data_IF_357480740144
#
_entry.id   IF_357480740144
#
_cell.length_a   1.000
_cell.length_b   1.000
_cell.length_c   1.000
_cell.angle_alpha   90.00
_cell.angle_beta   90.00
_cell.angle_gamma   90.00
#
_symmetry.space_group_name_H-M   'P 1'
#
loop_
_entity.id
_entity.type
_entity.pdbx_description
1 polymer ?
#
# COMPACT_ATOMS: atom_id res chain seq x y z
N UNK A 1 -0.19 11.45 -38.35
CA UNK A 1 -1.49 12.35 -38.12
C UNK A 1 -2.56 12.35 -37.16
N UNK A 2 -3.09 10.77 -37.45
CA UNK A 2 -4.18 10.56 -36.28
C UNK A 2 -4.02 10.41 -34.73
N UNK A 3 -2.46 10.49 -34.39
CA UNK A 3 -2.12 11.32 -32.59
C UNK A 3 -2.65 12.44 -32.69
N UNK A 4 -2.06 13.56 -33.24
CA UNK A 4 -2.78 14.64 -33.25
C UNK A 4 -4.14 15.19 -33.17
N UNK A 5 -5.12 14.01 -33.02
CA UNK A 5 -6.72 14.19 -33.09
C UNK A 5 -6.42 13.77 -31.82
N UNK A 6 -6.44 12.79 -31.24
CA UNK A 6 -6.78 12.21 -29.43
C UNK A 6 -6.50 13.18 -28.54
N UNK A 7 -5.48 13.90 -28.87
CA UNK A 7 -5.02 15.14 -27.74
C UNK A 7 -6.13 16.24 -27.34
N UNK A 8 -7.28 16.64 -29.06
CA UNK A 8 -7.93 17.65 -28.68
C UNK A 8 -9.26 16.65 -27.83
N UNK A 9 -10.00 15.64 -27.83
CA UNK A 9 -10.93 15.17 -27.04
C UNK A 9 -10.72 14.95 -25.77
N UNK A 10 -9.50 14.79 -25.15
CA UNK A 10 -9.56 14.40 -23.89
C UNK A 10 -10.05 15.39 -23.12
N UNK A 11 -8.97 16.86 -23.34
CA UNK A 11 -8.96 18.19 -22.69
C UNK A 11 -11.03 18.45 -22.47
N UNK A 12 -11.75 18.27 -23.45
CA UNK A 12 -13.06 18.63 -23.07
C UNK A 12 -13.61 17.82 -22.35
N UNK A 13 -13.49 16.23 -22.17
CA UNK A 13 -14.09 15.17 -21.51
C UNK A 13 -14.25 15.50 -20.33
N UNK A 14 -12.51 15.92 -20.06
CA UNK A 14 -12.42 16.45 -18.38
C UNK A 14 -12.75 18.00 -18.30
N UNK A 15 -13.01 19.00 -19.00
CA UNK A 15 -13.68 19.83 -18.86
C UNK A 15 -14.94 20.43 -19.23
N UNK A 16 -15.42 20.01 -20.36
CA UNK A 16 -17.17 19.79 -19.84
C UNK A 16 -17.60 19.22 -18.68
N UNK A 17 -17.01 18.40 -17.59
CA UNK A 17 -17.35 17.89 -16.73
C UNK A 17 -17.33 19.24 -15.12
N UNK A 18 -16.10 19.95 -15.53
CA UNK A 18 -15.68 21.27 -14.80
C UNK A 18 -16.87 22.48 -14.70
N UNK A 19 -17.31 22.59 -16.20
CA UNK A 19 -18.29 23.60 -16.66
C UNK A 19 -19.79 23.33 -16.06
N UNK A 20 -19.99 21.78 -15.64
CA UNK A 20 -21.38 21.41 -15.27
C UNK A 20 -21.37 21.30 -13.68
N UNK A 21 -20.08 21.45 -13.00
CA UNK A 21 -19.86 21.83 -11.64
C UNK A 21 -20.09 22.98 -10.72
N UNK A 22 -19.82 24.25 -11.74
CA UNK A 22 -20.37 25.78 -11.92
C UNK A 22 -21.72 25.60 -11.59
N UNK A 23 -22.95 25.34 -11.43
CA UNK A 23 -24.09 25.72 -11.08
C UNK A 23 -24.45 24.76 -9.66
N UNK A 24 -23.70 23.92 -9.01
CA UNK A 24 -24.22 23.44 -7.60
C UNK A 24 -23.12 24.21 -6.34
N UNK A 25 -23.18 25.96 -6.16
CA UNK A 25 -22.49 26.01 -4.99
C UNK A 25 -23.57 25.71 -3.82
N UNK A 26 -23.18 24.31 -2.81
CA UNK A 26 -23.14 24.55 -1.84
C UNK A 26 -23.33 23.30 -0.61
N UNK A 27 -22.37 22.86 -0.97
CA UNK A 27 -22.31 21.99 0.38
C UNK A 27 -20.23 21.39 0.18
N UNK A 28 -19.30 21.96 -0.46
CA UNK A 28 -18.84 22.07 -0.30
C UNK A 28 -18.00 23.00 0.45
N UNK A 29 -16.46 22.84 1.41
CA UNK A 29 -15.74 24.17 1.71
C UNK A 29 -15.38 24.59 0.96
N UNK A 30 -15.11 25.76 0.21
CA UNK A 30 -14.61 26.69 -0.31
C UNK A 30 -12.14 26.16 0.13
N UNK A 31 -11.53 25.32 -0.21
CA UNK A 31 -10.32 24.97 0.42
C UNK A 31 -9.61 25.62 0.00
N UNK A 32 -9.24 26.75 0.21
CA UNK A 32 -8.26 28.34 0.11
C UNK A 32 -7.20 27.23 -0.18
N UNK A 33 -6.74 26.71 0.88
CA UNK A 33 -5.24 25.67 0.48
C UNK A 33 -5.14 25.02 -0.86
N UNK A 34 -5.77 24.46 -1.34
CA UNK A 34 -5.79 24.04 -2.89
C UNK A 34 -5.38 24.82 -4.11
N UNK A 35 -4.84 24.13 -5.03
CA UNK A 35 -4.52 24.55 -6.17
C UNK A 35 -6.16 24.25 -7.40
N UNK A 36 -6.78 24.87 -8.43
CA UNK A 36 -7.22 24.71 -9.41
C UNK A 36 -7.09 23.85 -10.57
N UNK A 37 -5.98 23.34 -10.94
CA UNK A 37 -5.66 22.85 -11.66
C UNK A 37 -4.13 22.80 -12.08
N UNK A 38 -3.48 21.90 -12.82
CA UNK A 38 -2.26 22.11 -12.84
C UNK A 38 -1.49 22.89 -13.91
N UNK A 39 -0.26 23.40 -13.88
CA UNK A 39 0.32 24.07 -14.71
C UNK A 39 1.42 23.12 -15.02
N UNK A 40 1.64 22.76 -16.31
CA UNK A 40 3.58 23.05 -17.12
C UNK A 40 3.94 24.05 -17.45
N UNK A 41 5.14 23.93 -17.53
CA UNK A 41 6.16 24.40 -17.92
C UNK A 41 7.36 23.81 -18.63
N UNK A 42 7.91 22.55 -18.27
CA UNK A 42 8.30 21.67 -19.27
C UNK A 42 8.14 20.75 -19.38
N UNK A 43 8.52 19.79 -20.70
CA UNK A 43 8.38 18.10 -20.33
C UNK A 43 9.19 17.79 -18.69
N UNK A 44 8.64 16.46 -18.51
CA UNK A 44 8.81 15.80 -17.19
C UNK A 44 10.09 14.41 -17.23
N UNK A 45 10.95 14.21 -16.84
CA UNK A 45 11.57 15.29 -15.89
C UNK A 45 12.49 16.20 -16.73
N UNK A 46 12.15 17.35 -16.37
CA UNK A 46 12.64 18.80 -17.03
C UNK A 46 14.60 19.25 -16.59
N UNK A 47 15.14 20.38 -17.46
CA UNK A 47 16.51 20.37 -17.30
C UNK A 47 16.66 20.48 -15.72
N UNK A 48 16.01 21.27 -15.04
CA UNK A 48 16.65 20.97 -13.53
C UNK A 48 16.06 19.87 -12.87
N UNK A 49 15.55 18.82 -12.96
CA UNK A 49 15.28 17.56 -12.51
C UNK A 49 16.07 16.87 -13.32
N UNK A 50 17.00 16.56 -14.68
CA UNK A 50 17.83 15.92 -15.15
C UNK A 50 18.74 16.15 -14.54
N UNK A 51 18.91 17.40 -14.35
CA UNK A 51 20.68 18.31 -13.62
C UNK A 51 20.88 17.29 -12.18
N UNK A 52 19.75 17.31 -11.33
CA UNK A 52 19.93 16.32 -9.73
C UNK A 52 20.09 14.89 -10.13
N UNK A 53 19.01 14.21 -11.30
CA UNK A 53 19.27 12.91 -11.33
C UNK A 53 21.06 12.41 -11.93
N UNK A 54 21.47 13.46 -12.51
CA UNK A 54 22.57 12.72 -13.20
C UNK A 54 23.55 13.07 -11.14
N UNK A 55 22.91 14.24 -10.82
CA UNK A 55 24.31 14.22 -9.68
C UNK A 55 24.17 13.21 -9.04
N UNK A 56 22.76 12.63 -8.68
CA UNK A 56 22.18 11.68 -7.91
C UNK A 56 23.42 10.22 -8.36
N UNK A 57 23.26 10.03 -9.73
CA UNK A 57 23.69 8.81 -10.31
C UNK A 57 25.63 8.85 -10.19
N UNK A 58 25.84 9.93 -9.69
CA UNK A 58 27.83 10.00 -9.12
C UNK A 58 27.66 9.03 -7.49
N UNK A 59 26.08 8.81 -6.80
CA UNK A 59 26.53 8.33 -5.63
C UNK A 59 25.47 7.62 -5.22
N UNK A 60 24.71 7.12 -5.76
CA UNK A 60 23.73 5.80 -5.92
C UNK A 60 23.47 5.55 -7.15
N UNK A 61 22.76 4.50 -7.70
CA UNK A 61 21.84 4.00 -8.71
C UNK A 61 20.62 4.95 -8.59
N UNK A 62 20.35 6.06 -9.88
CA UNK A 62 19.44 6.60 -10.01
C UNK A 62 18.40 6.78 -11.00
N UNK A 63 18.08 5.60 -11.35
CA UNK A 63 17.60 4.91 -12.45
C UNK A 63 15.61 4.75 -12.58
N UNK A 64 15.83 4.53 -11.02
CA UNK A 64 14.13 5.06 -10.65
C UNK A 64 13.84 6.08 -10.30
N UNK A 65 14.12 7.19 -10.52
CA UNK A 65 13.92 8.08 -10.06
C UNK A 65 12.70 9.23 -11.52
N UNK A 66 11.79 9.55 -11.17
CA UNK A 66 11.09 10.11 -12.31
C UNK A 66 11.51 11.41 -12.58
N UNK A 67 11.78 12.41 -10.94
CA UNK A 67 11.98 13.75 -11.55
C UNK A 67 12.11 14.26 -10.08
N UNK A 68 12.67 15.40 -9.67
CA UNK A 68 13.08 16.02 -8.14
C UNK A 68 11.88 16.94 -8.23
N UNK A 69 11.45 16.83 -7.13
CA UNK A 69 10.05 17.79 -6.45
C UNK A 69 10.39 18.86 -5.86
N UNK A 70 9.36 19.93 -5.55
CA UNK A 70 9.47 21.32 -4.87
C UNK A 70 8.36 21.06 -3.86
N UNK A 71 8.88 20.12 -2.18
CA UNK A 71 7.69 19.72 -1.65
C UNK A 71 6.74 21.30 -0.38
N UNK A 72 7.95 22.52 -1.10
CA UNK A 72 8.01 23.37 -0.58
C UNK A 72 6.23 24.06 -0.72
N UNK A 73 6.41 24.29 -2.21
CA UNK A 73 4.92 24.43 -2.88
C UNK A 73 4.37 23.84 -3.28
N UNK A 74 4.44 22.49 -3.10
CA UNK A 74 3.61 21.50 -3.19
C UNK A 74 2.62 21.53 -2.12
N UNK A 75 1.08 21.29 -2.47
CA UNK A 75 -0.08 21.47 -1.78
C UNK A 75 -1.26 20.61 -2.37
N UNK A 76 -1.94 20.01 -1.40
CA UNK A 76 -3.53 19.31 -1.22
C UNK A 76 -2.94 17.98 -2.46
N UNK A 77 -3.70 17.50 -3.49
CA UNK A 77 -2.98 17.15 -4.24
C UNK A 77 -2.70 17.17 -5.67
N UNK A 78 -1.95 18.10 -5.14
CA UNK A 78 -0.74 18.77 -6.32
C UNK A 78 0.64 18.97 -5.54
N UNK A 79 1.47 18.33 -6.29
CA UNK A 79 3.37 17.74 -6.40
C UNK A 79 3.63 18.91 -7.47
N UNK A 80 4.22 19.83 -6.97
CA UNK A 80 5.47 20.34 -7.75
C UNK A 80 7.04 20.32 -8.08
N UNK A 81 7.64 19.81 -9.38
CA UNK A 81 8.79 19.84 -9.73
C UNK A 81 10.23 20.78 -9.58
N UNK A 82 10.94 20.35 -9.76
CA UNK A 82 12.20 21.37 -9.42
C UNK A 82 12.45 22.42 -10.84
N UNK A 83 11.24 22.23 -12.05
CA UNK A 83 11.32 22.48 -12.93
C UNK A 83 9.93 23.82 -12.65
N UNK A 84 9.21 23.37 -11.78
CA UNK A 84 8.22 24.23 -11.72
C UNK A 84 7.31 23.85 -12.51
N UNK A 85 6.87 22.63 -12.91
CA UNK A 85 5.88 21.67 -12.83
C UNK A 85 4.55 21.53 -11.82
N UNK A 86 3.60 21.82 -12.21
CA UNK A 86 2.65 21.73 -10.88
C UNK A 86 1.50 20.47 -11.74
N UNK A 87 1.98 18.98 -10.79
CA UNK A 87 0.76 18.15 -11.44
C UNK A 87 -0.18 17.62 -10.25
N UNK A 88 -1.09 17.37 -10.88
CA UNK A 88 -1.98 16.45 -9.99
C UNK A 88 -1.64 15.20 -9.28
N UNK A 89 -1.85 14.56 -8.53
CA UNK A 89 -0.57 13.70 -7.98
C UNK A 89 -2.26 12.33 -7.16
N UNK A 90 -1.99 11.59 -9.08
CA UNK A 90 -2.58 10.30 -8.37
C UNK A 90 -2.54 9.13 -7.98
N UNK A 91 -0.93 9.23 -7.70
CA UNK A 91 0.07 8.36 -7.02
C UNK A 91 0.46 8.34 -5.70
N UNK A 92 0.01 9.48 -4.86
CA UNK A 92 0.59 10.02 -3.84
C UNK A 92 1.83 9.67 -2.89
N UNK A 93 2.55 9.58 -3.23
CA UNK A 93 3.92 9.06 -2.92
C UNK A 93 4.08 7.64 -2.82
N UNK A 94 3.32 6.77 -3.84
CA UNK A 94 3.13 5.02 -3.56
C UNK A 94 1.92 4.82 -2.36
N UNK A 95 0.89 5.62 -2.22
CA UNK A 95 -0.07 5.50 -1.46
C UNK A 95 0.26 6.10 -0.29
N UNK A 96 1.18 6.94 0.13
CA UNK A 96 1.31 7.08 1.22
C UNK A 96 1.47 8.60 2.36
N UNK A 97 1.10 9.62 1.38
CA UNK A 97 0.51 11.04 1.66
C UNK A 97 -1.26 11.05 2.06
N UNK A 98 -1.70 10.86 3.15
CA UNK A 98 -2.85 10.51 3.65
C UNK A 98 -3.89 11.74 3.71
N UNK A 99 -3.57 12.76 3.42
CA UNK A 99 -4.24 14.21 3.75
C UNK A 99 -3.88 15.33 2.55
N UNK A 100 -2.85 14.80 1.42
CA UNK A 100 -2.18 15.47 0.71
C UNK A 100 -1.21 16.72 1.31
N UNK A 101 -0.30 17.09 0.37
CA UNK A 101 1.21 17.86 0.69
C UNK A 101 0.30 19.21 1.23
N UNK A 102 2.00 19.07 2.26
CA UNK A 102 1.33 20.72 3.12
C UNK A 102 -0.27 21.08 3.80
N UNK A 103 -0.26 20.06 4.19
CA UNK A 103 -2.12 20.31 4.52
C UNK A 103 -2.03 21.10 6.51
N UNK A 104 -2.74 22.05 6.35
CA UNK A 104 -2.96 23.18 6.87
C UNK A 104 -3.37 22.67 8.09
N UNK A 105 -3.74 21.35 9.07
CA UNK A 105 -3.37 20.64 10.33
C UNK A 105 -2.17 20.29 10.44
N UNK A 106 -1.00 19.78 9.61
CA UNK A 106 -0.41 19.39 9.95
C UNK A 106 0.96 20.26 10.17
N UNK A 107 0.93 21.62 9.19
CA UNK A 107 1.60 22.65 9.57
C UNK A 107 1.19 22.88 10.71
N UNK A 108 0.01 23.56 11.59
CA UNK A 108 -0.12 24.27 12.89
C UNK A 108 0.37 22.56 13.68
N UNK A 109 0.34 21.55 13.63
CA UNK A 109 1.29 20.61 14.62
C UNK A 109 2.42 21.23 14.60
N UNK A 110 3.12 21.01 13.46
CA UNK A 110 4.63 21.50 13.64
C UNK A 110 5.20 23.02 14.35
N UNK A 111 4.18 23.90 14.17
CA UNK A 111 4.31 25.26 14.26
C UNK A 111 3.79 25.71 15.91
N UNK A 112 3.52 24.36 16.79
CA UNK A 112 3.24 24.15 18.38
C UNK A 112 4.74 23.76 19.05
N UNK A 113 4.46 24.85 19.80
CA UNK A 113 6.04 24.78 20.63
C UNK A 113 6.34 23.41 21.49
N UNK A 114 5.27 23.45 22.05
CA UNK A 114 5.06 21.84 22.91
C UNK A 114 5.39 20.45 22.35
N UNK A 115 4.88 20.46 21.17
CA UNK A 115 5.77 19.60 20.24
C UNK A 115 6.96 19.30 19.86
N UNK A 116 8.08 20.30 19.62
CA UNK A 116 9.48 20.70 19.53
C UNK A 116 10.16 19.17 19.94
N UNK A 117 10.26 19.15 21.38
CA UNK A 117 10.30 17.59 21.92
C UNK A 117 10.21 16.73 21.46
N UNK A 118 8.93 16.20 21.01
CA UNK A 118 9.17 15.03 19.87
C UNK A 118 9.54 14.71 18.73
N UNK A 119 9.86 15.63 18.18
CA UNK A 119 10.61 16.06 16.95
C UNK A 119 12.61 15.87 17.15
N UNK A 120 12.99 16.43 18.07
CA UNK A 120 14.22 16.09 18.22
C UNK A 120 14.99 15.10 19.15
N UNK A 121 13.64 14.82 20.24
CA UNK A 121 13.95 13.96 21.26
C UNK A 121 13.46 12.52 21.04
N UNK A 122 14.54 11.64 19.88
CA UNK A 122 13.54 10.22 19.40
C UNK A 122 14.15 9.44 20.66
N UNK A 123 12.69 8.61 21.21
CA UNK A 123 13.24 7.64 22.67
C UNK A 123 13.32 5.96 21.83
N UNK A 124 14.06 5.73 22.74
CA UNK A 124 14.11 4.05 22.65
C UNK A 124 12.47 3.52 23.37
N UNK A 125 11.52 3.98 22.34
CA UNK A 125 10.26 3.74 22.90
C UNK A 125 9.99 1.87 23.77
N UNK A 126 11.05 0.87 23.61
CA UNK A 126 10.23 -0.29 24.38
C UNK A 126 11.22 -0.53 25.62
N UNK A 127 11.95 1.06 25.81
CA UNK A 127 12.39 0.79 27.32
C UNK A 127 12.54 2.41 27.94
N UNK A 128 12.05 3.51 27.03
CA UNK A 128 11.86 4.82 27.74
C UNK A 128 11.00 5.58 27.25
N UNK A 129 9.51 5.36 27.19
CA UNK A 129 8.64 6.02 26.01
C UNK A 129 8.23 7.26 27.06
N UNK A 130 8.02 8.35 26.26
CA UNK A 130 7.55 9.80 26.91
C UNK A 130 6.13 9.36 27.51
N UNK A 131 5.85 10.22 28.49
CA UNK A 131 4.35 10.14 29.44
C UNK A 131 3.22 10.39 28.56
N UNK A 132 3.09 11.30 27.32
CA UNK A 132 2.33 10.81 26.63
C UNK A 132 1.62 10.10 25.99
N UNK A 133 3.01 8.86 25.53
CA UNK A 133 2.85 8.19 24.50
C UNK A 133 1.60 7.07 24.59
N UNK A 134 0.86 6.55 26.07
CA UNK A 134 -0.36 6.40 26.46
C UNK A 134 -1.88 6.49 25.82
N UNK A 135 -1.29 8.28 25.48
CA UNK A 135 -2.90 9.05 24.70
C UNK A 135 -2.73 9.06 23.52
N UNK A 136 -1.49 9.47 22.97
CA UNK A 136 -1.68 9.05 21.74
C UNK A 136 -1.68 7.95 21.08
N UNK A 137 -1.32 6.76 21.51
CA UNK A 137 -1.34 5.50 20.96
C UNK A 137 -3.34 5.00 20.95
N UNK A 138 -3.52 5.61 22.19
CA UNK A 138 -5.19 5.92 22.29
C UNK A 138 -6.11 6.85 21.48
N UNK A 139 -5.33 7.28 21.14
CA UNK A 139 -6.14 9.25 20.06
C UNK A 139 -6.20 8.73 18.47
N UNK A 140 -4.46 8.23 18.14
CA UNK A 140 -4.52 7.61 16.88
C UNK A 140 -4.93 6.28 16.77
N UNK A 141 -3.95 4.75 16.95
CA UNK A 141 -3.86 3.88 16.31
C UNK A 141 -5.16 2.82 16.87
N UNK A 142 -5.38 2.99 18.32
CA UNK A 142 -6.09 1.68 19.03
C UNK A 142 -7.47 2.77 18.59
N UNK A 143 -7.62 3.68 18.11
CA UNK A 143 -8.96 4.26 17.69
C UNK A 143 -9.51 3.75 16.59
N UNK A 144 -8.92 3.34 15.81
CA UNK A 144 -9.43 2.51 14.52
C UNK A 144 -8.80 1.12 14.89
N UNK A 145 -9.06 0.53 15.86
CA UNK A 145 -8.69 -1.03 16.30
C UNK A 145 -9.67 -1.81 15.27
N UNK A 146 -9.35 -2.91 14.54
CA UNK A 146 -9.85 -4.24 13.84
C UNK A 146 -10.60 -4.65 15.09
N UNK A 147 -11.81 -5.46 14.56
CA UNK A 147 -12.93 -5.80 15.58
C UNK A 147 -11.56 -7.27 16.48
N UNK A 148 -11.82 -7.74 17.54
CA UNK A 148 -11.19 -8.47 18.05
C UNK A 148 -9.45 -8.48 17.94
N UNK A 149 -8.82 -7.14 17.80
CA UNK A 149 -7.63 -6.89 18.31
C UNK A 149 -7.37 -5.82 19.07
N UNK A 150 -7.04 -5.76 20.06
CA UNK A 150 -6.90 -5.05 21.40
C UNK A 150 -5.62 -4.74 21.88
N UNK A 151 -4.57 -5.17 20.75
CA UNK A 151 -3.09 -4.85 21.03
C UNK A 151 -2.31 -4.13 20.06
N UNK A 152 -1.78 -3.41 20.30
CA UNK A 152 -1.01 -2.21 18.95
C UNK A 152 0.41 -2.70 19.30
N UNK A 153 1.03 -2.73 18.04
CA UNK A 153 2.44 -2.77 17.84
C UNK A 153 3.65 -2.36 17.09
N UNK A 154 3.61 -0.99 17.44
CA UNK A 154 4.24 0.18 16.26
C UNK A 154 5.60 -0.37 15.60
N UNK A 155 5.75 0.12 14.50
CA UNK A 155 6.54 -0.48 13.80
C UNK A 155 7.34 1.28 12.88
N UNK A 156 8.43 0.97 12.39
CA UNK A 156 9.01 2.23 11.39
C UNK A 156 8.47 2.16 9.70
N UNK A 157 8.80 0.80 9.49
CA UNK A 157 8.02 0.97 8.04
C UNK A 157 7.08 -1.08 7.96
N UNK A 158 6.44 -0.80 6.66
CA UNK A 158 5.82 -2.27 6.32
C UNK A 158 6.36 -3.33 6.48
N UNK A 159 7.67 -3.49 5.91
CA UNK A 159 8.84 -4.42 6.10
C UNK A 159 9.08 -4.91 7.40
N UNK A 160 9.67 -3.83 8.71
CA UNK A 160 9.42 -4.36 9.91
C UNK A 160 8.51 -4.80 10.59
N UNK A 161 7.01 -4.24 10.04
CA UNK A 161 5.96 -5.01 10.60
C UNK A 161 5.70 -6.14 9.92
N UNK A 162 5.85 -6.97 8.93
CA UNK A 162 5.32 -8.01 8.54
C UNK A 162 6.65 -8.91 9.39
N UNK A 163 7.96 -8.59 8.95
CA UNK A 163 9.22 -9.41 9.84
C UNK A 163 9.12 -9.84 11.23
N UNK A 164 8.41 -8.43 12.12
CA UNK A 164 8.00 -8.62 13.48
C UNK A 164 6.53 -9.81 13.14
N UNK A 165 5.48 -9.44 12.50
CA UNK A 165 4.64 -10.19 12.34
C UNK A 165 4.79 -11.62 12.16
N UNK A 166 5.73 -12.01 11.42
CA UNK A 166 6.21 -13.25 11.31
C UNK A 166 6.80 -13.81 12.06
N UNK A 167 8.03 -13.61 12.99
CA UNK A 167 8.75 -13.90 14.40
C UNK A 167 7.33 -14.18 15.67
N UNK A 168 6.54 -13.02 15.36
CA UNK A 168 4.74 -13.45 16.71
C UNK A 168 4.22 -14.30 15.93
N UNK A 169 4.24 -14.60 14.87
CA UNK A 169 3.80 -15.88 14.65
C UNK A 169 4.69 -17.22 14.79
N UNK A 170 5.42 -17.18 14.94
CA UNK A 170 6.28 -18.31 14.85
C UNK A 170 6.55 -18.81 16.48
N UNK A 171 6.78 -17.41 17.31
CA UNK A 171 7.03 -17.65 18.83
C UNK A 171 5.57 -18.16 19.70
N UNK A 172 4.26 -17.80 19.04
CA UNK A 172 3.39 -17.97 19.78
C UNK A 172 2.83 -19.66 18.96
N UNK A 173 3.08 -20.27 17.92
CA UNK A 173 2.97 -21.39 17.31
C UNK A 173 4.10 -22.27 18.30
N UNK A 174 5.43 -21.94 18.64
CA UNK A 174 5.96 -22.56 19.40
C UNK A 174 5.38 -22.91 21.18
N UNK A 175 4.99 -21.44 21.11
CA UNK A 175 4.35 -21.36 22.71
C UNK A 175 3.28 -22.56 22.68
N UNK A 176 2.46 -23.27 21.76
CA UNK A 176 1.11 -23.66 21.72
C UNK A 176 1.64 -24.97 20.87
N UNK A 177 3.01 -25.59 20.65
CA UNK A 177 3.22 -26.76 20.46
C UNK A 177 3.86 -27.21 22.39
N UNK A 178 4.87 -26.47 23.00
CA UNK A 178 5.35 -27.07 24.18
C UNK A 178 4.52 -26.38 24.85
N UNK A 179 3.17 -25.62 25.25
CA UNK A 179 2.24 -26.05 25.79
C UNK A 179 2.73 -24.82 27.22
N UNK A 180 3.04 -25.83 28.37
CA UNK A 180 2.75 -25.11 29.83
C UNK A 180 4.52 -25.35 29.85
N UNK A 181 5.10 -26.24 28.88
CA UNK A 181 6.66 -26.57 29.90
C UNK A 181 7.34 -25.39 28.91
N UNK A 182 8.81 -25.67 30.14
CA UNK A 182 9.74 -24.33 30.34
C UNK A 182 10.79 -24.76 28.49
N UNK A 183 11.25 -23.62 28.05
CA UNK A 183 12.01 -23.94 26.92
C UNK A 183 13.69 -24.91 27.26
N UNK A 184 13.26 -25.87 27.08
CA UNK A 184 14.64 -26.66 27.32
C UNK A 184 15.95 -26.22 27.28
N UNK A 185 17.10 -26.13 28.00
CA UNK A 185 18.40 -25.79 27.44
C UNK A 185 18.79 -26.32 26.10
N UNK A 186 18.47 -27.06 24.85
CA UNK A 186 18.59 -27.66 23.86
C UNK A 186 17.77 -26.31 23.14
N UNK A 187 16.98 -26.26 23.51
CA UNK A 187 16.49 -24.94 22.22
C UNK A 187 17.19 -23.70 22.41
N UNK A 188 17.47 -23.68 23.93
CA UNK A 188 18.60 -22.22 23.93
C UNK A 188 19.86 -22.06 23.22
N UNK A 189 20.29 -23.52 23.47
CA UNK A 189 21.74 -23.72 22.74
C UNK A 189 21.55 -23.57 21.33
N UNK A 190 20.80 -24.51 20.74
CA UNK A 190 20.39 -24.69 19.16
C UNK A 190 20.08 -23.63 18.82
N UNK A 191 19.35 -22.31 19.45
CA UNK A 191 18.53 -21.26 18.44
C UNK A 191 20.06 -20.16 18.05
N UNK A 192 21.09 -20.24 18.91
CA UNK A 192 22.09 -19.39 19.30
C UNK A 192 23.24 -19.71 17.92
N UNK A 193 22.74 -20.96 17.45
CA UNK A 193 23.60 -21.42 16.07
C UNK A 193 22.89 -21.80 14.89
N UNK A 194 21.84 -21.29 15.17
CA UNK A 194 20.68 -21.52 13.97
C UNK A 194 19.78 -22.52 13.66
N UNK A 195 20.06 -23.52 14.82
CA UNK A 195 19.58 -25.23 14.57
C UNK A 195 18.26 -25.40 15.22
N UNK A 196 17.49 -26.20 14.97
CA UNK A 196 16.61 -26.74 15.78
C UNK A 196 16.78 -27.55 16.34
N UNK A 197 16.41 -28.07 17.97
CA UNK A 197 14.66 -27.33 17.63
C UNK A 197 14.97 -25.82 18.45
N UNK A 198 15.56 -24.71 18.43
CA UNK A 198 15.94 -23.63 18.95
C UNK A 198 15.14 -22.85 17.70
N UNK A 199 15.80 -23.01 16.50
CA UNK A 199 15.40 -22.48 15.41
C UNK A 199 14.33 -23.82 14.56
N UNK A 200 13.26 -23.52 14.69
CA UNK A 200 12.00 -24.16 14.07
C UNK A 200 12.13 -24.13 12.70
N UNK A 201 12.37 -25.08 11.30
CA UNK A 201 11.67 -24.81 10.07
C UNK A 201 10.26 -24.76 10.26
N UNK A 202 9.49 -23.69 10.36
CA UNK A 202 8.39 -23.45 10.22
C UNK A 202 8.36 -22.27 8.97
N UNK A 203 7.38 -22.34 8.45
CA UNK A 203 6.66 -21.44 6.69
C UNK A 203 5.58 -20.61 7.29
N UNK A 204 5.58 -19.49 6.82
CA UNK A 204 4.16 -18.57 6.48
C UNK A 204 3.87 -18.88 5.26
N UNK A 205 2.60 -19.22 4.78
CA UNK A 205 2.10 -19.24 3.46
C UNK A 205 1.52 -17.88 2.87
N UNK A 206 2.40 -18.16 1.82
CA UNK A 206 1.71 -16.31 1.11
C UNK A 206 1.46 -16.66 -0.18
N UNK A 207 0.85 -15.55 -1.30
CA UNK A 207 0.27 -15.51 -2.76
C UNK A 207 1.04 -14.80 -3.76
N UNK A 208 1.33 -15.91 -4.97
CA UNK A 208 1.59 -14.97 -5.96
C UNK A 208 0.99 -13.79 -6.54
N UNK A 209 2.19 -12.82 -6.46
CA UNK A 209 1.33 -11.46 -6.61
C UNK A 209 1.61 -11.13 -6.04
N UNK A 210 1.46 -10.84 -4.36
CA UNK A 210 1.77 -10.39 -2.94
C UNK A 210 3.35 -9.47 -3.17
N UNK A 211 2.75 -8.63 -2.21
CA UNK A 211 3.95 -7.46 -2.03
C UNK A 211 3.86 -6.94 -0.25
N UNK A 212 4.91 -7.63 0.22
CA UNK A 212 4.89 -7.79 1.80
C UNK A 212 6.33 -7.09 2.80
N UNK A 213 7.20 -6.55 1.44
CA UNK A 213 8.54 -6.14 1.45
C UNK A 213 9.77 -6.25 1.54
N UNK A 214 10.99 -6.37 1.51
CA UNK A 214 12.00 -6.68 0.44
C UNK A 214 13.37 -6.76 1.71
N UNK A 215 13.05 -7.03 2.85
CA UNK A 215 13.81 -7.76 3.71
C UNK A 215 13.88 -9.20 3.27
N UNK A 216 14.40 -10.26 4.24
CA UNK A 216 14.83 -11.76 3.25
C UNK A 216 13.54 -12.51 3.93
N UNK A 217 12.94 -12.05 5.20
CA UNK A 217 11.33 -12.89 5.54
C UNK A 217 10.19 -12.25 4.39
N UNK A 218 10.28 -11.13 3.98
CA UNK A 218 8.99 -10.33 3.71
C UNK A 218 9.16 -10.70 1.95
N UNK A 219 10.77 -11.07 2.01
CA UNK A 219 10.85 -11.09 0.31
C UNK A 219 10.44 -12.33 0.17
N UNK A 220 10.60 -13.46 0.61
CA UNK A 220 10.30 -15.05 0.94
C UNK A 220 8.88 -14.97 0.38
N UNK A 221 8.18 -14.20 1.02
CA UNK A 221 6.28 -13.97 0.90
C UNK A 221 5.88 -13.30 -0.20
N UNK A 222 7.15 -12.15 -1.00
CA UNK A 222 7.01 -11.40 -2.08
C UNK A 222 6.59 -12.10 -3.14
N UNK A 223 5.85 -12.01 -4.01
CA UNK A 223 5.76 -12.81 -5.31
C UNK A 223 5.47 -12.05 -6.58
N UNK A 224 5.72 -10.28 -6.51
CA UNK A 224 5.04 -9.41 -7.51
C UNK A 224 6.04 -9.52 -8.92
N UNK A 225 7.23 -9.51 -8.76
CA UNK A 225 7.77 -8.80 -10.24
C UNK A 225 9.59 -9.85 -9.67
N UNK A 226 10.07 -10.24 -11.05
CA UNK A 226 11.27 -10.91 -10.61
C UNK A 226 12.41 -10.25 -10.08
N UNK A 227 12.90 -9.11 -10.89
CA UNK A 227 13.54 -7.83 -10.48
C UNK A 227 13.54 -7.60 -9.11
N UNK A 228 12.68 -8.00 -7.91
CA UNK A 228 12.72 -8.06 -6.54
C UNK A 228 13.14 -8.70 -5.86
N UNK A 229 13.02 -10.05 -6.73
CA UNK A 229 13.22 -11.46 -5.87
C UNK A 229 14.38 -11.91 -6.51
N UNK A 230 15.53 -11.96 -7.62
CA UNK A 230 16.85 -12.40 -8.33
C UNK A 230 17.91 -11.59 -8.05
N UNK A 231 18.56 -13.39 -7.73
CA UNK A 231 19.75 -12.81 -7.02
C UNK A 231 19.73 -13.06 -5.27
N UNK A 232 18.58 -13.24 -4.70
CA UNK A 232 18.65 -13.18 -3.23
C UNK A 232 18.05 -14.31 -2.53
N UNK A 233 18.76 -14.96 -1.67
CA UNK A 233 18.60 -16.09 -1.01
C UNK A 233 17.27 -16.02 -0.22
N UNK A 234 16.27 -17.05 -0.29
CA UNK A 234 15.01 -16.98 0.06
C UNK A 234 14.13 -18.41 0.84
N UNK A 235 13.51 -18.60 1.46
CA UNK A 235 13.03 -19.58 1.68
C UNK A 235 11.71 -20.46 1.48
N UNK A 236 12.12 -21.78 1.57
CA UNK A 236 10.50 -23.29 0.80
C UNK A 236 9.87 -23.00 1.52
N UNK A 237 9.21 -21.93 1.27
CA UNK A 237 7.66 -21.50 1.69
C UNK A 237 6.37 -22.05 1.10
N UNK A 238 5.49 -22.13 1.19
CA UNK A 238 4.41 -22.47 0.36
C UNK A 238 4.18 -20.90 -0.63
N UNK A 239 3.64 -21.27 -1.79
CA UNK A 239 2.84 -19.96 -2.54
C UNK A 239 1.99 -20.89 -3.20
N UNK A 240 1.05 -19.95 -2.63
CA UNK A 240 -0.87 -20.36 -3.09
C UNK A 240 -1.26 -19.57 -4.32
N UNK A 241 -1.94 -19.66 -5.58
CA UNK A 241 -2.32 -18.78 -6.44
C UNK A 241 -3.25 -17.69 -6.08
N UNK A 242 -3.09 -16.51 -6.12
CA UNK A 242 -4.49 -15.47 -6.02
C UNK A 242 -5.70 -15.90 -7.15
N UNK A 243 -6.45 -15.56 -6.86
CA UNK A 243 -7.54 -15.31 -7.98
C UNK A 243 -7.49 -14.48 -8.80
N UNK A 244 -7.35 -15.05 -10.38
CA UNK A 244 -7.26 -14.21 -11.71
C UNK A 244 -8.83 -14.03 -12.12
N UNK A 245 -9.83 -13.14 -11.70
CA UNK A 245 -10.89 -12.78 -11.93
C UNK A 245 -10.92 -12.17 -13.40
N UNK A 246 -12.11 -12.85 -14.13
CA UNK A 246 -12.45 -12.36 -15.29
C UNK A 246 -13.36 -10.99 -15.44
N UNK A 247 -13.70 -10.41 -16.07
CA UNK A 247 -13.98 -8.90 -16.29
C UNK A 247 -14.72 -8.56 -17.87
N UNK A 248 -16.09 -8.11 -18.03
CA UNK A 248 -16.58 -7.69 -16.71
C UNK A 248 -17.65 -8.70 -15.67
N UNK A 249 -17.02 -8.53 -14.79
CA UNK A 249 -17.81 -9.25 -13.35
C UNK A 249 -19.37 -10.10 -13.08
N UNK A 250 -19.79 -9.36 -13.92
CA UNK A 250 -21.86 -9.66 -14.28
C UNK A 250 -20.92 -10.85 -15.28
N UNK A 251 -20.71 -10.79 -16.26
CA UNK A 251 -20.03 -11.61 -17.42
C UNK A 251 -19.74 -13.07 -17.11
N UNK A 252 -19.20 -13.02 -16.04
CA UNK A 252 -18.19 -14.25 -15.83
C UNK A 252 -17.91 -14.56 -14.21
N UNK A 253 -19.62 -14.62 -13.49
CA UNK A 253 -19.93 -14.55 -12.26
C UNK A 253 -19.45 -16.22 -11.64
N UNK A 254 -19.47 -17.10 -12.90
CA UNK A 254 -19.05 -18.34 -12.31
C UNK A 254 -18.14 -18.81 -12.49
N UNK A 255 -17.39 -18.43 -13.58
CA UNK A 255 -15.93 -19.04 -13.86
C UNK A 255 -15.46 -18.33 -12.26
N UNK A 256 -15.44 -16.92 -12.45
CA UNK A 256 -14.57 -16.32 -11.32
C UNK A 256 -15.45 -16.94 -9.68
N UNK A 257 -16.19 -17.44 -9.80
CA UNK A 257 -16.55 -18.34 -7.88
C UNK A 257 -15.66 -19.96 -8.19
N UNK A 258 -15.39 -20.44 -9.16
CA UNK A 258 -15.00 -21.65 -9.72
C UNK A 258 -13.81 -21.28 -9.68
N UNK A 259 -12.61 -19.86 -9.91
CA UNK A 259 -11.71 -19.58 -9.51
C UNK A 259 -10.92 -19.53 -8.09
N UNK A 260 -11.99 -18.86 -7.56
CA UNK A 260 -11.93 -18.24 -5.85
C UNK A 260 -12.22 -19.58 -5.07
N UNK A 261 -13.10 -20.81 -5.61
CA UNK A 261 -12.60 -21.93 -5.59
C UNK A 261 -11.81 -22.99 -4.90
N UNK A 262 -11.07 -23.05 -6.51
CA UNK A 262 -9.94 -23.71 -6.71
C UNK A 262 -8.63 -23.15 -5.73
N UNK A 263 -8.18 -21.81 -5.88
CA UNK A 263 -7.65 -21.09 -5.11
C UNK A 263 -7.59 -21.49 -3.38
N UNK A 264 -8.98 -21.47 -3.10
CA UNK A 264 -8.92 -22.12 -1.48
C UNK A 264 -8.68 -23.47 -1.53
N UNK A 265 -9.08 -24.08 -2.16
CA UNK A 265 -8.81 -25.87 -2.60
C UNK A 265 -7.06 -26.10 -1.92
N UNK A 266 -6.42 -24.90 -2.93
CA UNK A 266 -4.71 -25.05 -3.06
C UNK A 266 -4.18 -24.82 -1.79
N UNK A 267 -5.19 -23.81 -1.02
CA UNK A 267 -4.32 -22.92 0.00
C UNK A 267 -4.11 -24.88 1.25
N UNK A 268 -5.63 -25.20 1.27
CA UNK A 268 -5.86 -26.27 2.79
C UNK A 268 -4.60 -27.38 1.80
N UNK A 269 -4.42 -27.31 0.52
CA UNK A 269 -3.87 -28.68 0.15
C UNK A 269 -2.09 -28.42 0.48
N UNK A 270 -1.69 -26.76 0.42
CA UNK A 270 -0.51 -26.62 0.65
C UNK A 270 0.19 -26.67 2.01
N UNK A 271 -1.24 -26.75 3.09
CA UNK A 271 -0.84 -26.44 4.39
C UNK A 271 -1.11 -28.18 5.12
N UNK A 272 -1.77 -29.04 4.52
CA UNK A 272 -1.51 -30.30 4.72
C UNK A 272 0.15 -30.98 3.94
N UNK A 273 0.46 -30.81 2.35
CA UNK A 273 2.06 -30.87 2.10
C UNK A 273 2.72 -30.36 2.63
N UNK A 274 2.91 -29.26 3.17
CA UNK A 274 3.70 -28.53 3.97
C UNK A 274 4.24 -29.24 5.66
N UNK A 275 2.78 -29.54 6.03
CA UNK A 275 2.84 -30.45 7.65
C UNK A 275 3.74 -31.84 7.58
N UNK A 276 3.28 -32.47 6.05
CA UNK A 276 3.72 -33.96 5.87
C UNK A 276 5.29 -33.60 5.48
N UNK A 277 5.71 -32.78 4.73
CA UNK A 277 7.50 -32.07 4.89
C UNK A 277 7.92 -32.06 6.55
N UNK A 278 7.09 -31.67 7.60
CA UNK A 278 7.52 -30.98 9.09
C UNK A 278 7.83 -29.24 8.70
N UNK A 279 7.29 -28.83 7.43
CA UNK A 279 7.32 -27.55 7.18
C UNK A 279 6.17 -26.89 7.65
N UNK A 280 6.07 -26.97 8.91
CA UNK A 280 4.28 -26.64 9.81
C UNK A 280 4.14 -25.42 9.14
N UNK A 281 3.01 -25.01 8.45
CA UNK A 281 2.62 -23.74 8.31
C UNK A 281 2.25 -22.82 9.35
N UNK A 282 2.67 -21.77 10.39
CA UNK A 282 2.36 -21.27 11.18
C UNK A 282 1.71 -20.20 11.39
N UNK A 283 1.53 -19.49 10.23
CA UNK A 283 0.26 -18.63 9.50
C UNK A 283 0.23 -18.26 8.04
N UNK A 284 -0.49 -17.40 7.90
CA UNK A 284 -1.27 -16.79 6.39
C UNK A 284 -0.58 -15.71 6.19
N UNK A 285 0.01 -15.23 5.37
CA UNK A 285 -0.27 -13.65 4.76
C UNK A 285 -0.52 -13.50 3.35
N UNK A 286 -1.63 -12.19 3.39
CA UNK A 286 -2.63 -11.73 2.42
C UNK A 286 -2.72 -10.19 2.04
N UNK A 287 -2.75 -9.31 1.45
CA UNK A 287 -3.35 -8.47 1.00
C UNK A 287 -4.71 -8.43 0.68
N UNK A 288 -5.81 -7.33 0.78
CA UNK A 288 -7.23 -7.47 0.71
C UNK A 288 -7.34 -6.98 -1.03
N UNK A 289 -6.43 -6.60 -1.32
CA UNK A 289 -6.38 -6.01 -2.85
C UNK A 289 -4.45 -5.95 -3.11
N UNK A 290 -4.35 -7.00 -3.94
CA UNK A 290 -2.92 -6.74 -4.00
C UNK A 290 -2.33 -5.54 -5.03
N UNK A 291 -1.80 -4.74 -4.72
CA UNK A 291 -1.12 -3.61 -5.21
C UNK A 291 0.14 -3.78 -6.47
N UNK A 292 1.46 -4.14 -5.58
CA UNK A 292 2.69 -4.37 -6.62
C UNK A 292 2.25 -5.30 -7.83
N UNK A 293 1.39 -6.36 -7.20
CA UNK A 293 1.02 -7.73 -8.39
C UNK A 293 0.56 -6.96 -9.14
N UNK A 294 -0.28 -6.25 -9.48
CA UNK A 294 -1.26 -5.96 -10.83
C UNK A 294 -2.59 -5.71 -10.19
N UNK A 295 -2.52 -5.16 -9.16
CA UNK A 295 -4.27 -4.77 -8.36
C UNK A 295 -4.86 -5.43 -8.92
N UNK A 296 -4.97 -6.72 -8.30
CA UNK A 296 -5.62 -8.10 -8.10
C UNK A 296 -6.77 -8.18 -6.84
N UNK A 297 -7.90 -8.38 -7.33
CA UNK A 297 -8.90 -8.29 -6.63
C UNK A 297 -9.60 -9.48 -6.26
N UNK A 298 -9.95 -9.92 -4.81
CA UNK A 298 -11.11 -10.71 -5.17
C UNK A 298 -12.01 -10.87 -3.77
N UNK A 299 -13.22 -11.46 -3.99
CA UNK A 299 -14.67 -11.57 -3.52
C UNK A 299 -14.18 -11.30 -1.81
N UNK A 300 -15.02 -10.45 -1.48
CA UNK A 300 -15.16 -10.70 0.27
C UNK A 300 -15.61 -12.04 0.90
N UNK A 301 -16.30 -12.53 0.19
CA UNK A 301 -16.46 -13.95 -0.04
C UNK A 301 -15.08 -15.24 0.53
N UNK A 302 -14.07 -14.84 -0.94
CA UNK A 302 -13.03 -15.27 -0.88
C UNK A 302 -12.12 -15.23 0.66
N UNK A 303 -12.27 -13.95 0.97
CA UNK A 303 -11.47 -13.61 1.97
C UNK A 303 -12.23 -14.34 3.40
N UNK A 304 -13.39 -14.59 3.78
CA UNK A 304 -14.30 -14.79 4.56
C UNK A 304 -13.97 -16.73 4.68
N UNK A 305 -13.85 -17.32 3.72
CA UNK A 305 -13.91 -18.60 3.22
C UNK A 305 -11.83 -18.65 3.88
N UNK A 306 -10.87 -17.95 3.53
CA UNK A 306 -9.65 -18.20 3.62
C UNK A 306 -9.18 -17.87 5.22
N UNK A 307 -10.14 -16.89 5.66
CA UNK A 307 -10.30 -16.97 7.35
C UNK A 307 -11.16 -17.80 7.74
N UNK A 308 -11.99 -18.78 7.22
CA UNK A 308 -12.09 -19.86 8.22
C UNK A 308 -11.27 -20.66 8.01
N UNK A 309 -10.56 -21.33 7.18
CA UNK A 309 -9.61 -22.20 6.88
C UNK A 309 -8.12 -21.74 7.69
N UNK A 310 -7.61 -20.45 7.96
CA UNK A 310 -6.96 -20.38 8.62
C UNK A 310 -7.46 -20.51 10.11
N UNK A 311 -8.97 -19.85 10.77
CA UNK A 311 -9.47 -19.98 12.47
C UNK A 311 -9.22 -21.42 13.00
N UNK A 312 -8.50 -22.73 12.25
CA UNK A 312 -7.51 -23.59 13.16
C UNK A 312 -6.52 -23.46 13.58
N UNK A 313 -6.39 -23.20 15.18
CA UNK A 313 -6.51 -22.28 15.99
C UNK A 313 -5.16 -20.96 16.36
N UNK A 314 -5.00 -19.89 16.98
CA UNK A 314 -4.00 -18.87 16.93
C UNK A 314 -3.83 -18.18 18.36
N UNK A 315 -3.20 -17.23 19.24
CA UNK A 315 -2.58 -16.13 18.37
C UNK A 315 -1.53 -15.17 19.57
N UNK A 316 -1.16 -14.40 19.73
CA UNK A 316 0.50 -14.00 19.25
C UNK A 316 0.84 -12.67 19.67
N UNK A 317 2.53 -12.56 20.30
CA UNK A 317 3.18 -10.72 20.68
C UNK A 317 4.72 -10.46 20.83
N UNK A 318 5.21 -9.34 20.47
CA UNK A 318 6.19 -8.93 21.01
C UNK A 318 7.26 -7.85 20.07
N UNK A 319 8.02 -6.96 19.83
CA UNK A 319 8.44 -5.89 21.32
C UNK A 319 8.70 -4.52 20.44
N UNK A 320 9.58 -4.04 19.01
CA UNK A 320 10.16 -2.47 19.39
C UNK A 320 9.25 -1.91 18.78
N UNK A 321 8.78 -0.56 19.61
CA UNK A 321 7.87 0.11 18.90
C UNK A 321 7.98 1.41 18.07
N UNK A 322 8.37 1.31 17.06
CA UNK A 322 8.38 2.33 16.10
C UNK A 322 9.02 4.01 16.36
N UNK A 323 7.87 5.17 16.36
CA UNK A 323 8.12 6.60 16.59
C UNK A 323 7.37 7.70 16.71
N UNK A 324 7.56 8.38 18.03
CA UNK A 324 6.26 9.08 18.30
C UNK A 324 6.13 10.26 18.04
N UNK A 325 7.01 10.83 16.71
CA UNK A 325 6.74 12.10 15.98
C UNK A 325 5.18 11.76 14.96
N UNK A 326 5.07 10.34 14.70
CA UNK A 326 4.48 9.86 13.72
C UNK A 326 2.52 9.43 14.20
N UNK A 327 3.09 9.29 15.17
CA UNK A 327 2.00 9.40 16.25
C UNK A 327 0.97 10.30 16.20
N UNK A 328 1.72 11.47 16.51
CA UNK A 328 1.13 13.11 16.97
C UNK A 328 0.74 13.61 15.49
N UNK A 329 1.43 13.01 14.12
CA UNK A 329 0.74 13.07 12.92
C UNK A 329 -0.26 12.80 12.62
N UNK A 330 -0.33 11.37 12.98
CA UNK A 330 -1.47 10.18 12.77
C UNK A 330 -3.02 10.64 13.53
N UNK A 331 -2.45 11.34 14.75
CA UNK A 331 -3.66 11.52 15.61
C UNK A 331 -4.57 12.81 14.62
N UNK A 332 -3.77 13.90 14.08
CA UNK A 332 -4.50 14.78 13.49
C UNK A 332 -4.64 13.89 12.33
N UNK A 333 -4.02 13.03 11.35
CA UNK A 333 -5.01 12.72 9.85
C UNK A 333 -6.21 12.29 10.55
N UNK A 334 -6.05 10.82 10.96
CA UNK A 334 -7.02 10.61 11.95
C UNK A 334 -8.21 11.63 12.29
N UNK A 335 -7.85 13.03 13.21
CA UNK A 335 -8.90 13.75 13.38
C UNK A 335 -9.62 14.53 11.81
N UNK A 336 -8.61 14.74 11.18
CA UNK A 336 -9.28 15.20 10.07
C UNK A 336 -10.03 14.33 9.08
N UNK A 337 -9.75 13.07 8.80
CA UNK A 337 -10.53 11.73 8.27
C UNK A 337 -11.79 11.82 8.52
N UNK A 338 -12.02 12.23 9.80
CA UNK A 338 -13.38 12.07 11.15
C UNK A 338 -14.08 13.25 10.74
N UNK A 339 -13.59 14.58 10.52
CA UNK A 339 -13.85 15.80 10.62
C UNK A 339 -14.96 16.51 9.16
N UNK A 340 -14.16 15.89 8.43
CA UNK A 340 -14.01 16.08 7.19
C UNK A 340 -14.91 15.42 6.43
N UNK A 341 -15.04 14.07 6.94
CA UNK A 341 -15.86 12.43 6.74
C UNK A 341 -15.38 12.15 5.10
N UNK A 342 -13.79 12.09 5.29
CA UNK A 342 -12.82 11.61 4.34
C UNK A 342 -13.57 10.47 3.79
N UNK A 343 -13.86 9.08 4.29
CA UNK A 343 -14.47 7.56 4.13
C UNK A 343 -15.85 7.34 3.54
N UNK A 344 -16.37 8.57 3.46
CA UNK A 344 -18.01 9.12 2.30
C UNK A 344 -17.11 9.56 1.12
N UNK A 345 -16.02 10.77 1.27
CA UNK A 345 -15.52 10.92 -0.06
C UNK A 345 -15.02 10.10 -0.57
N UNK A 346 -14.00 9.35 0.08
CA UNK A 346 -13.17 8.40 -0.55
C UNK A 346 -14.13 7.73 -1.90
N UNK A 347 -15.19 7.07 -0.95
CA UNK A 347 -16.68 6.53 -1.61
C UNK A 347 -17.07 6.88 -2.78
N UNK A 348 -17.23 8.18 -2.67
CA UNK A 348 -17.88 8.91 -3.84
C UNK A 348 -17.34 9.35 -4.61
N UNK A 349 -15.98 10.32 -4.64
CA UNK A 349 -15.00 10.53 -5.79
C UNK A 349 -14.22 9.13 -6.38
N UNK A 350 -14.45 7.95 -5.48
CA UNK A 350 -14.06 6.73 -6.16
C UNK A 350 -15.28 6.28 -6.80
N UNK A 351 -16.24 6.50 -6.61
CA UNK A 351 -17.55 5.88 -7.89
C UNK A 351 -17.47 7.03 -8.88
N UNK A 352 -16.68 8.34 -8.91
CA UNK A 352 -16.73 9.46 -10.22
C UNK A 352 -15.93 8.72 -10.89
N UNK A 353 -14.77 8.31 -10.43
CA UNK A 353 -13.37 7.86 -11.04
C UNK A 353 -14.20 6.57 -11.98
N UNK A 354 -14.24 5.42 -11.14
CA UNK A 354 -14.76 4.44 -11.22
C UNK A 354 -15.96 4.61 -12.55
N UNK A 355 -16.91 5.30 -12.62
CA UNK A 355 -17.66 5.69 -13.91
C UNK A 355 -17.20 6.08 -14.98
N UNK A 356 -15.91 7.07 -15.20
CA UNK A 356 -15.31 7.30 -15.71
C UNK A 356 -14.10 6.82 -16.74
N UNK A 357 -13.59 5.84 -15.87
CA UNK A 357 -12.97 4.68 -16.09
C UNK A 357 -13.35 3.59 -17.19
N UNK A 358 -14.78 3.24 -16.59
CA UNK A 358 -15.86 2.27 -17.08
C UNK A 358 -16.30 2.79 -18.62
N UNK A 359 -16.93 4.36 -18.65
CA UNK A 359 -16.77 4.94 -19.94
C UNK A 359 -15.49 5.31 -20.86
N UNK A 360 -14.23 5.15 -20.42
CA UNK A 360 -12.80 5.15 -21.01
C UNK A 360 -12.89 3.61 -21.37
N UNK A 361 -13.21 2.51 -21.17
CA UNK A 361 -12.83 1.46 -21.72
C UNK A 361 -13.58 0.99 -23.00
N UNK A 362 -15.08 1.81 -22.81
CA UNK A 362 -15.74 1.90 -23.85
C UNK A 362 -15.76 2.39 -24.90
N UNK A 363 -15.50 3.61 -24.91
CA UNK A 363 -14.98 4.54 -25.79
C UNK A 363 -13.28 3.89 -26.11
N UNK A 364 -12.07 3.26 -25.80
CA UNK A 364 -10.97 2.64 -26.07
C UNK A 364 -10.68 1.20 -25.91
N UNK A 365 -11.74 0.57 -25.97
CA UNK A 365 -11.30 -0.93 -25.69
C UNK A 365 -10.03 -1.59 -26.33
N UNK A 366 -9.06 -0.49 -27.50
CA UNK A 366 -7.95 -1.47 -27.51
C UNK A 366 -7.05 -0.62 -26.82
N UNK A 367 -7.12 0.29 -25.82
CA UNK A 367 -5.83 0.41 -24.99
C UNK A 367 -6.40 0.36 -23.74
N UNK A 368 -7.44 -0.38 -23.21
CA UNK A 368 -7.64 -0.22 -21.75
C UNK A 368 -8.84 -1.08 -21.68
N UNK A 369 -8.77 -2.14 -20.87
CA UNK A 369 -9.72 -3.47 -20.30
C UNK A 369 -9.63 -3.55 -18.95
N UNK A 370 -10.24 -4.34 -18.48
CA UNK A 370 -10.05 -4.93 -16.85
C UNK A 370 -10.54 -4.21 -16.11
N UNK A 371 -11.23 -2.90 -16.51
CA UNK A 371 -11.26 -1.71 -15.24
C UNK A 371 -11.91 -2.23 -14.09
N UNK A 372 -11.13 -2.28 -12.57
CA UNK A 372 -11.46 -2.39 -11.39
C UNK A 372 -10.95 -1.30 -10.14
N UNK A 373 -11.84 -1.67 -8.83
CA UNK A 373 -11.68 -1.17 -7.91
C UNK A 373 -12.39 -1.12 -6.43
N UNK A 374 -11.99 0.16 -5.67
CA UNK A 374 -12.58 -0.39 -4.51
C UNK A 374 -12.43 0.85 -3.45
N UNK A 375 -13.54 2.48 -3.85
CA UNK A 375 -12.77 3.06 -3.29
C UNK A 375 -12.43 4.53 -4.45
N UNK A 376 -11.69 4.97 -3.91
CA UNK A 376 -9.96 5.73 -5.46
C UNK A 376 -9.50 4.62 -5.65
N UNK A 377 -9.18 3.51 -5.05
CA UNK A 377 -8.03 2.28 -5.17
C UNK A 377 -9.04 1.57 -6.47
N UNK A 378 -7.89 2.12 -8.05
CA UNK A 378 -8.88 1.47 -9.22
C UNK A 378 -7.61 1.72 -9.93
N UNK A 379 -8.03 0.68 -10.88
CA UNK A 379 -6.57 0.09 -12.06
C UNK A 379 -7.34 -0.13 -13.16
N UNK A 380 -7.08 -0.20 -13.96
CA UNK A 380 -6.92 -1.16 -15.12
C UNK A 380 -5.65 -1.71 -16.37
N UNK A 381 -6.02 -2.62 -17.08
CA UNK A 381 -5.10 -3.12 -17.87
C UNK A 381 -4.80 -2.31 -19.26
N UNK A 382 -4.21 -2.20 -19.96
CA UNK A 382 -3.51 -1.86 -21.50
C UNK A 382 -2.97 -2.95 -22.19
N UNK A 383 -2.68 -2.79 -23.48
CA UNK A 383 -2.54 -4.65 -23.92
C UNK A 383 -1.03 -4.74 -23.84
N UNK A 384 0.18 -3.81 -23.48
CA UNK A 384 1.57 -4.12 -23.04
C UNK A 384 2.30 -3.48 -22.48
N UNK A 385 3.15 -3.45 -21.83
CA UNK A 385 4.37 -2.38 -21.26
C UNK A 385 4.46 -1.30 -21.13
N UNK A 386 4.72 -1.53 -23.08
CA UNK A 386 4.89 0.23 -23.67
C UNK A 386 4.02 1.13 -23.86
N UNK A 387 3.05 0.30 -24.45
CA UNK A 387 1.42 1.17 -24.03
C UNK A 387 1.31 1.86 -22.99
N UNK A 388 1.52 1.21 -21.66
CA UNK A 388 1.58 1.80 -20.09
C UNK A 388 2.25 2.70 -20.40
N UNK A 389 3.74 2.57 -20.16
CA UNK A 389 4.49 3.31 -20.23
C UNK A 389 4.84 5.01 -21.02
N UNK A 390 4.25 4.67 -22.22
CA UNK A 390 3.69 5.98 -22.78
C UNK A 390 2.58 6.68 -22.51
N UNK A 391 1.61 5.87 -22.03
CA UNK A 391 0.50 6.45 -21.39
C UNK A 391 0.67 7.12 -19.87
N UNK A 392 1.67 6.44 -19.24
CA UNK A 392 2.19 7.21 -18.00
C UNK A 392 2.79 8.49 -18.40
N UNK A 393 4.05 8.36 -19.39
CA UNK A 393 4.69 9.74 -19.67
C UNK A 393 3.83 10.13 -20.34
N UNK A 394 2.87 10.93 -21.24
CA UNK A 394 2.21 11.27 -22.02
C UNK A 394 0.90 11.87 -20.67
N UNK A 395 0.67 11.61 -19.81
CA UNK A 395 -0.44 11.81 -18.75
C UNK A 395 0.34 12.71 -17.70
N UNK A 396 1.35 12.37 -17.47
CA UNK A 396 2.89 12.91 -16.51
C UNK A 396 2.94 14.41 -17.87
N UNK A 397 3.34 14.68 -18.53
CA UNK A 397 3.74 15.80 -19.64
C UNK A 397 2.01 16.64 -19.65
N UNK A 398 0.87 15.96 -19.05
CA UNK A 398 -0.08 16.72 -19.37
C UNK A 398 -0.46 17.16 -18.15
N UNK A 399 0.05 17.25 -17.04
CA UNK A 399 -0.05 17.75 -15.81
C UNK A 399 -0.84 16.38 -14.77
N UNK A 400 -0.71 15.47 -14.64
CA UNK A 400 -1.23 14.41 -14.10
C UNK A 400 0.19 12.75 -14.06
N UNK A 401 0.24 12.68 -12.61
CA UNK A 401 0.78 11.98 -12.36
C UNK A 401 -0.05 10.36 -11.97
N UNK A 402 0.38 9.24 -12.80
CA UNK A 402 -0.22 8.18 -12.55
C UNK A 402 0.81 7.06 -12.17
N UNK A 403 -0.13 5.76 -11.94
CA UNK A 403 0.43 4.40 -11.95
C UNK A 403 -0.43 3.80 -12.44
N UNK A 404 -0.23 2.66 -13.03
CA UNK A 404 -0.37 1.70 -14.53
C UNK A 404 0.34 0.54 -14.17
#
# INVERSE_FOLDING_TARGET
>A
MASLFLCRQLTPALQHNTRSLLSFHRYIHQNVYEYDGPVMKTEVPGPRSRELIRQLNTMQNADAVNFFCDYEESRGNYLVDVDGNRMLDLYSQISSIPIGYNHPALVKVLQKPQNLSAFINRPALGILPPDDFNVNLKESLLSISPKGLQQVMTMSCGSCSNENAFKLIFMWFRKKERGLNMVTQEELDSCMINKFPGCPDYSILSFMGGFHGRTMGCLATTHSKAIHKLDIPSFDWPIAPFPKLKYPLEQFVKENKDEEARCLEEVEDLIVKCREKNKIVAGIVIEPIQSEGGDNHASDDFFRKLRAIAIKPYRIFNTWLGDPSKNILLTEVLNVIKQEDLLNNAVHAGKILMDGLLDFQVRYPHLVSRVRGRGTFCSFDTPDDVTRTNLISQTRNKGNIIYV
#
